data_IF_578668406002
#
_entry.id   IF_578668406002
#
_cell.length_a   1.000
_cell.length_b   1.000
_cell.length_c   1.000
_cell.angle_alpha   90.00
_cell.angle_beta   90.00
_cell.angle_gamma   90.00
#
_symmetry.space_group_name_H-M   'P 1'
#
loop_
_entity.id
_entity.type
_entity.pdbx_description
1 polymer ?
#
# COMPACT_ATOMS: atom_id res chain seq x y z
N UNK A 1 11.26 -6.17 0.44
CA UNK A 1 11.55 -7.16 2.36
C UNK A 1 10.44 -6.64 3.29
N UNK A 2 9.86 -5.79 3.58
CA UNK A 2 8.76 -5.93 4.72
C UNK A 2 7.73 -6.20 3.99
N UNK A 3 7.23 -6.42 2.94
CA UNK A 3 5.78 -6.65 2.59
C UNK A 3 5.96 -8.70 2.42
N UNK A 4 7.31 -8.99 1.73
CA UNK A 4 7.44 -10.45 1.95
C UNK A 4 7.51 -11.18 3.00
N UNK A 5 7.93 -10.39 3.77
CA UNK A 5 8.67 -10.56 5.59
C UNK A 5 7.22 -11.01 6.11
N UNK A 6 6.28 -9.80 6.01
CA UNK A 6 4.88 -10.06 7.06
C UNK A 6 4.16 -10.91 6.24
N UNK A 7 4.03 -11.39 4.91
CA UNK A 7 3.34 -12.16 4.12
C UNK A 7 3.47 -13.82 4.35
N UNK A 8 4.72 -14.00 4.37
CA UNK A 8 5.92 -15.32 5.20
C UNK A 8 5.52 -15.26 6.52
N UNK A 9 5.91 -14.43 7.34
CA UNK A 9 5.17 -14.88 8.84
C UNK A 9 3.90 -14.77 8.62
N UNK A 10 3.06 -13.78 8.15
CA UNK A 10 1.52 -14.75 8.35
C UNK A 10 0.86 -15.70 7.79
N UNK A 11 1.73 -16.17 6.51
CA UNK A 11 1.59 -17.50 6.46
C UNK A 11 1.87 -18.61 6.92
N UNK A 12 2.75 -18.74 8.10
CA UNK A 12 3.54 -19.44 8.81
C UNK A 12 2.32 -19.47 10.16
N UNK A 13 1.36 -18.47 10.34
CA UNK A 13 0.59 -18.68 11.38
C UNK A 13 -0.79 -19.46 11.57
N UNK A 14 -1.15 -19.71 10.43
CA UNK A 14 -1.98 -20.70 9.71
C UNK A 14 -2.10 -22.14 10.03
N UNK A 15 -0.44 -22.56 10.14
CA UNK A 15 -0.19 -24.42 11.06
C UNK A 15 -0.16 -24.01 12.23
N UNK A 16 0.05 -22.53 13.01
CA UNK A 16 0.75 -22.38 14.41
C UNK A 16 -0.01 -22.11 15.04
N UNK A 17 -1.37 -21.37 14.83
CA UNK A 17 -2.27 -21.21 15.61
C UNK A 17 -4.12 -21.86 15.71
N UNK A 18 -4.53 -21.83 16.98
CA UNK A 18 -5.75 -22.96 16.82
C UNK A 18 -6.83 -21.82 15.65
N UNK A 19 -7.49 -22.26 15.33
CA UNK A 19 -8.73 -21.65 14.07
C UNK A 19 -9.10 -20.85 14.77
N UNK A 20 -9.53 -20.31 16.06
CA UNK A 20 -10.34 -19.15 16.84
C UNK A 20 -9.39 -18.11 16.85
N UNK A 21 -8.22 -18.55 17.41
CA UNK A 21 -6.79 -17.25 17.42
C UNK A 21 -6.26 -16.76 15.64
N UNK A 22 -6.90 -17.85 15.13
CA UNK A 22 -6.37 -17.28 13.75
C UNK A 22 -7.59 -16.43 12.92
N UNK A 23 -8.99 -16.62 13.79
CA UNK A 23 -9.65 -15.79 12.85
C UNK A 23 -9.46 -14.50 13.49
N UNK A 24 -9.39 -14.74 14.85
CA UNK A 24 -9.40 -13.19 15.59
C UNK A 24 -8.11 -12.17 15.21
N UNK A 25 -6.75 -13.17 14.96
CA UNK A 25 -5.97 -12.59 14.68
C UNK A 25 -6.39 -11.72 12.71
N UNK A 26 -6.73 -12.18 12.04
CA UNK A 26 -7.54 -12.48 10.70
C UNK A 26 -8.24 -10.95 11.27
N UNK A 27 -9.24 -10.96 11.61
CA UNK A 27 -9.74 -9.65 12.10
C UNK A 27 -9.44 -8.57 11.98
N UNK A 28 -8.56 -8.84 13.27
CA UNK A 28 -7.67 -7.89 13.63
C UNK A 28 -6.64 -6.67 12.78
N UNK A 29 -6.14 -7.87 12.00
CA UNK A 29 -5.34 -7.28 10.54
C UNK A 29 -6.54 -6.45 9.95
N UNK A 30 -7.71 -6.96 9.31
CA UNK A 30 -8.25 -6.26 8.88
C UNK A 30 -9.13 -4.98 9.61
N UNK A 31 -9.28 -4.59 10.37
CA UNK A 31 -9.75 -3.58 11.68
C UNK A 31 -8.88 -2.52 11.22
N UNK A 32 -7.48 -2.79 11.34
CA UNK A 32 -6.40 -2.25 11.17
C UNK A 32 -5.93 -1.77 10.54
N UNK A 33 -6.13 -2.37 9.02
CA UNK A 33 -6.27 -1.84 7.49
C UNK A 33 -7.60 -0.74 6.87
N UNK A 34 -8.14 -1.26 7.47
CA UNK A 34 -9.34 -0.49 7.60
C UNK A 34 -9.58 0.82 8.26
N UNK A 35 -8.88 0.90 9.77
CA UNK A 35 -8.32 2.33 10.30
C UNK A 35 -7.91 3.29 9.61
N UNK A 36 -6.18 2.49 9.26
CA UNK A 36 -5.03 2.97 8.23
C UNK A 36 -5.80 3.75 7.30
N UNK A 37 -6.36 3.02 6.46
CA UNK A 37 -6.97 3.35 5.17
C UNK A 37 -8.30 4.88 5.31
N UNK A 38 -8.60 4.47 6.40
CA UNK A 38 -10.05 5.58 6.84
C UNK A 38 -8.90 7.08 7.41
N UNK A 39 -8.57 6.88 8.01
CA UNK A 39 -7.77 7.68 9.09
C UNK A 39 -6.61 8.62 8.37
N UNK A 40 -6.01 8.56 7.28
CA UNK A 40 -4.79 8.79 7.07
C UNK A 40 -5.34 9.79 5.90
N UNK A 41 -4.24 11.17 6.03
CA UNK A 41 -4.88 11.89 5.15
C UNK A 41 -3.63 12.12 4.25
N UNK A 42 -2.27 11.00 3.98
CA UNK A 42 -1.80 11.47 3.59
C UNK A 42 -1.34 9.83 2.96
N UNK A 43 -1.40 9.47 1.56
CA UNK A 43 -1.18 8.00 1.16
C UNK A 43 -0.04 7.78 0.36
N UNK A 44 1.29 7.90 1.08
CA UNK A 44 2.64 7.42 0.17
C UNK A 44 1.90 5.84 -1.01
N UNK A 45 2.73 6.47 -2.27
CA UNK A 45 2.47 5.16 -3.07
C UNK A 45 3.02 3.91 -2.39
N UNK A 46 4.60 3.46 -2.05
CA UNK A 46 5.15 2.60 -1.66
C UNK A 46 4.20 2.21 -0.49
N UNK A 47 3.42 3.06 0.36
CA UNK A 47 2.89 2.20 1.36
C UNK A 47 1.61 1.64 1.14
N UNK A 48 0.84 1.81 0.23
CA UNK A 48 -0.39 1.46 -1.01
C UNK A 48 0.30 0.50 -1.31
N UNK A 49 1.09 0.47 -2.33
CA UNK A 49 1.68 -0.29 -2.88
C UNK A 49 1.84 -1.98 -2.30
N UNK A 50 2.83 -1.69 -1.06
CA UNK A 50 2.55 -2.87 0.24
C UNK A 50 1.43 -2.93 0.85
N UNK A 51 0.73 -2.51 1.06
CA UNK A 51 -0.73 -2.74 1.90
C UNK A 51 -1.44 -3.50 1.07
N UNK A 52 -1.74 -3.32 -0.32
CA UNK A 52 -2.18 -4.28 -1.76
C UNK A 52 -1.74 -5.64 -1.86
N UNK A 53 -0.25 -5.39 -1.83
CA UNK A 53 0.59 -6.38 -1.85
C UNK A 53 -0.10 -7.86 -0.11
N UNK A 54 -0.05 -7.64 0.74
CA UNK A 54 -0.43 -8.01 2.05
C UNK A 54 -2.13 -8.79 1.62
N UNK A 55 -2.87 -7.77 1.18
CA UNK A 55 -4.37 -8.19 0.93
C UNK A 55 -4.57 -9.07 -0.49
N UNK A 56 -3.38 -8.78 -1.30
CA UNK A 56 -3.72 -9.85 -2.54
C UNK A 56 -2.61 -10.79 -2.33
N UNK A 57 -1.92 -10.84 -1.29
CA UNK A 57 -1.26 -12.27 -0.72
C UNK A 57 -2.03 -13.31 -0.14
N UNK A 58 -3.43 -13.13 0.29
CA UNK A 58 -4.46 -13.75 1.07
C UNK A 58 -5.96 -13.11 0.64
N UNK A 59 -5.95 -12.84 -0.59
CA UNK A 59 -7.20 -12.24 -0.83
C UNK A 59 -8.84 -13.03 -0.14
N UNK A 60 -9.00 -14.49 0.00
CA UNK A 60 -9.84 -14.96 0.73
C UNK A 60 -10.15 -14.68 2.12
N UNK A 61 -8.73 -14.68 2.83
CA UNK A 61 -9.44 -13.90 4.14
C UNK A 61 -8.86 -12.28 4.99
N UNK A 62 -8.21 -11.95 3.57
CA UNK A 62 -7.66 -10.42 4.11
C UNK A 62 -9.15 -9.43 2.82
N UNK A 63 -10.10 -9.42 2.96
CA UNK A 63 -10.62 -8.19 2.38
C UNK A 63 -10.83 -7.22 3.24
N UNK A 64 -10.49 -5.66 2.18
CA UNK A 64 -10.72 -4.67 1.99
C UNK A 64 -11.61 -3.94 1.21
N UNK A 65 -12.45 -2.78 1.73
CA UNK A 65 -13.23 -2.35 0.86
C UNK A 65 -12.82 -1.73 -0.56
N UNK A 66 -13.56 -1.87 -2.10
CA UNK A 66 -13.10 -1.69 -2.81
C UNK A 66 -12.76 -0.13 -2.75
N UNK A 67 -13.46 0.61 -1.71
CA UNK A 67 -13.40 2.39 -1.69
C UNK A 67 -12.30 2.55 -1.34
N UNK A 68 -11.85 1.89 -0.07
CA UNK A 68 -10.62 2.58 0.35
C UNK A 68 -9.66 2.11 -0.86
N UNK A 69 -9.18 0.79 -1.30
CA UNK A 69 -8.63 1.00 -2.17
C UNK A 69 -8.13 1.44 -3.22
N UNK A 70 -9.90 2.01 -3.71
CA UNK A 70 -9.34 3.38 -5.41
C UNK A 70 -9.14 4.44 -4.62
N UNK A 71 -9.94 5.12 -3.31
CA UNK A 71 -9.40 5.82 -2.47
C UNK A 71 -7.81 5.97 -2.21
N UNK A 72 -6.92 5.39 -1.74
CA UNK A 72 -6.02 4.61 -1.29
C UNK A 72 -4.67 5.37 -2.98
N UNK A 73 -5.07 4.54 -3.55
CA UNK A 73 -4.64 4.19 -4.91
C UNK A 73 -4.94 5.76 -5.67
N UNK A 74 -5.65 6.26 -5.95
CA UNK A 74 -5.71 7.60 -6.85
C UNK A 74 -5.36 8.75 -5.85
N UNK A 75 -5.30 8.61 -4.54
CA UNK A 75 -4.69 10.31 -3.71
C UNK A 75 -3.17 10.29 -3.69
N UNK A 76 -2.52 8.69 -3.69
CA UNK A 76 -1.22 8.31 -3.46
C UNK A 76 -0.43 8.82 -5.34
N UNK A 77 -1.37 8.37 -6.37
CA UNK A 77 -1.15 9.30 -7.39
C UNK A 77 -0.80 10.65 -7.48
N UNK A 78 -2.03 10.88 -7.08
CA UNK A 78 -2.20 12.72 -7.19
C UNK A 78 -0.90 13.32 -6.36
N UNK A 79 -0.96 12.86 -5.13
CA UNK A 79 0.75 13.45 -4.17
C UNK A 79 1.66 13.12 -4.84
N UNK A 80 2.06 11.89 -5.83
CA UNK A 80 3.60 11.76 -6.37
C UNK A 80 3.43 12.99 -7.77
N UNK A 81 2.71 12.90 -8.30
CA UNK A 81 2.05 14.83 -9.16
C UNK A 81 2.56 15.80 -8.69
N UNK A 82 1.50 15.90 -7.64
CA UNK A 82 1.94 17.53 -7.07
C UNK A 82 3.36 17.64 -6.68
N UNK A 83 4.05 16.50 -6.15
CA UNK A 83 5.52 16.52 -5.20
C UNK A 83 5.95 16.67 -6.59
N UNK A 84 6.24 16.37 -8.28
CA UNK A 84 6.78 15.81 -9.02
C UNK A 84 6.75 17.36 -10.05
N UNK A 85 5.50 18.06 -9.71
CA UNK A 85 5.33 20.08 -9.75
C UNK A 85 6.00 20.21 -9.46
N UNK A 86 6.39 20.48 -7.88
CA UNK A 86 7.00 21.45 -6.86
C UNK A 86 8.79 21.12 -6.98
N UNK A 87 8.89 19.99 -7.63
CA UNK A 87 10.45 19.78 -7.86
C UNK A 87 11.15 20.11 -9.07
N UNK A 88 9.78 20.14 -10.37
CA UNK A 88 10.22 20.94 -11.38
C UNK A 88 10.18 22.36 -11.81
N UNK A 89 9.58 22.63 -10.70
CA UNK A 89 9.62 24.63 -10.33
C UNK A 89 10.58 24.63 -9.89
N UNK A 90 11.41 23.89 -9.08
CA UNK A 90 12.73 24.05 -8.65
C UNK A 90 14.44 23.68 -9.18
N UNK A 91 13.88 23.37 -10.77
CA UNK A 91 14.40 22.94 -11.60
C UNK A 91 15.46 21.46 -10.84
N UNK A 92 14.81 20.66 -10.31
CA UNK A 92 15.28 19.52 -10.06
C UNK A 92 14.94 17.99 -10.36
N UNK A 93 15.24 18.05 -12.23
CA UNK A 93 14.73 16.99 -12.75
C UNK A 93 15.46 15.71 -12.37
N UNK A 94 16.42 15.51 -11.26
CA UNK A 94 16.47 14.27 -11.31
C UNK A 94 15.52 13.60 -10.39
N UNK A 95 15.22 14.29 -9.01
CA UNK A 95 13.91 13.91 -8.07
C UNK A 95 12.48 13.81 -9.11
N UNK A 96 12.60 14.49 -10.18
CA UNK A 96 11.11 14.36 -10.76
C UNK A 96 11.36 13.27 -11.85
N UNK A 97 12.47 12.25 -12.38
CA UNK A 97 12.78 11.36 -13.41
C UNK A 97 12.50 9.91 -11.93
N UNK A 98 12.96 10.34 -10.79
CA UNK A 98 13.42 9.69 -9.98
C UNK A 98 11.57 8.70 -9.23
N UNK A 99 10.59 10.13 -9.13
CA UNK A 99 9.04 10.12 -9.03
C UNK A 99 8.64 9.42 -10.16
N UNK A 100 8.67 9.57 -11.38
CA UNK A 100 8.07 8.79 -12.76
C UNK A 100 8.34 7.52 -12.74
N UNK A 101 9.40 7.24 -12.39
CA UNK A 101 10.06 6.00 -12.34
C UNK A 101 9.96 5.02 -11.01
N UNK A 102 9.37 5.10 -10.28
CA UNK A 102 9.17 4.52 -8.95
C UNK A 102 7.36 4.22 -8.79
N UNK A 103 6.67 5.76 -9.59
CA UNK A 103 5.35 5.58 -9.55
C UNK A 103 4.85 4.34 -10.41
N UNK A 104 3.97 3.06 -10.35
CA UNK A 104 3.18 2.61 -11.20
C UNK A 104 2.52 3.15 -12.15
N UNK A 105 2.75 3.02 -13.30
CA UNK A 105 1.41 3.54 -14.89
C UNK A 105 2.17 4.93 -14.97
N UNK A 106 3.08 5.71 -14.78
CA UNK A 106 3.81 6.80 -15.41
C UNK A 106 4.76 6.26 -16.12
N UNK A 107 5.03 6.90 -17.34
CA UNK A 107 6.40 6.56 -18.17
C UNK A 107 7.21 7.27 -17.42
N UNK A 108 8.75 6.43 -17.98
CA UNK A 108 9.45 7.47 -17.51
C UNK A 108 9.98 8.65 -18.19
N UNK A 109 10.61 9.46 -17.73
CA UNK A 109 10.84 10.80 -18.27
C UNK A 109 12.27 10.48 -19.05
N UNK A 110 13.07 9.91 -20.15
CA UNK A 110 14.14 10.00 -20.76
C UNK A 110 14.69 11.11 -21.53
#
# INVERSE_FOLDING_TARGET
LYPTLFASIFNSFEDKLLLDEYFYLIHTIKYRFDLMLSQSEIFYPSFVAHLLYIVLSKPEQIEISSQYISASTVSSHLESLQLAKSYRSLANYDDVRRIFSQTPGFKSIT
#
